data_IF_817964455182
#
_entry.id   IF_817964455182
#
_cell.length_a   1.000
_cell.length_b   1.000
_cell.length_c   1.000
_cell.angle_alpha   90.00
_cell.angle_beta   90.00
_cell.angle_gamma   90.00
#
_symmetry.space_group_name_H-M   'P 1'
#
loop_
_entity.id
_entity.type
_entity.pdbx_description
1 polymer ?
#
# COMPACT_ATOMS: atom_id res chain seq x y z
N UNK A 1 -16.37 -31.95 -11.75
CA UNK A 1 -15.07 -33.07 -12.08
C UNK A 1 -14.18 -33.06 -10.54
N UNK A 2 -14.14 -33.90 -10.05
CA UNK A 2 -12.57 -33.31 -8.50
C UNK A 2 -11.42 -32.69 -9.40
N UNK A 3 -11.28 -31.47 -9.40
CA UNK A 3 -9.96 -31.07 -9.28
C UNK A 3 -9.04 -31.53 -8.11
N UNK A 4 -7.64 -31.78 -8.50
CA UNK A 4 -6.86 -32.06 -7.80
C UNK A 4 -6.62 -30.69 -6.53
N UNK A 5 -6.06 -31.23 -5.47
CA UNK A 5 -5.80 -29.86 -4.65
C UNK A 5 -4.63 -29.37 -5.26
N UNK A 6 -4.32 -28.22 -4.95
CA UNK A 6 -3.23 -27.02 -4.65
C UNK A 6 -2.14 -27.56 -4.12
N UNK A 7 -1.90 -28.93 -3.19
CA UNK A 7 -1.24 -29.49 -2.84
C UNK A 7 -0.33 -30.49 -3.33
N UNK A 8 -1.12 -30.78 -3.99
CA UNK A 8 -0.87 -32.53 -4.89
C UNK A 8 0.02 -31.73 -6.20
N UNK A 9 -0.34 -30.48 -6.64
CA UNK A 9 0.86 -30.10 -7.92
C UNK A 9 2.06 -29.15 -7.09
N UNK A 10 2.62 -29.02 -6.28
CA UNK A 10 3.38 -28.81 -5.57
C UNK A 10 4.88 -29.53 -6.53
N UNK A 11 4.56 -31.27 -5.91
CA UNK A 11 5.41 -32.55 -6.21
C UNK A 11 5.97 -31.97 -7.87
N UNK A 12 4.79 -31.69 -8.39
CA UNK A 12 4.49 -31.80 -10.24
C UNK A 12 5.18 -30.84 -10.81
N UNK A 13 5.32 -29.77 -10.01
CA UNK A 13 6.15 -28.23 -10.65
C UNK A 13 7.58 -28.00 -9.96
N UNK A 14 7.70 -28.96 -8.90
CA UNK A 14 9.50 -29.29 -8.60
C UNK A 14 10.15 -30.37 -9.21
N UNK A 15 9.64 -30.76 -9.95
CA UNK A 15 9.87 -32.05 -10.31
C UNK A 15 9.89 -33.33 -9.31
N UNK A 16 9.58 -32.99 -8.30
CA UNK A 16 9.81 -34.22 -7.28
C UNK A 16 8.75 -34.93 -7.42
N UNK A 17 7.37 -35.35 -7.66
CA UNK A 17 6.59 -36.04 -7.95
C UNK A 17 7.06 -37.79 -9.32
N UNK A 18 6.15 -38.70 -7.91
CA UNK A 18 6.60 -40.33 -8.79
C UNK A 18 6.33 -39.83 -10.13
N UNK A 19 6.88 -40.85 -11.06
CA UNK A 19 6.71 -41.16 -12.86
C UNK A 19 4.88 -41.15 -12.51
N UNK A 20 4.38 -42.17 -12.02
CA UNK A 20 2.97 -42.21 -12.23
C UNK A 20 1.98 -41.35 -12.11
N UNK A 21 2.48 -40.71 -10.71
CA UNK A 21 1.87 -39.13 -10.18
C UNK A 21 1.70 -38.08 -11.36
N UNK A 22 2.80 -37.84 -11.55
CA UNK A 22 3.03 -37.18 -13.11
C UNK A 22 2.16 -37.49 -14.06
N UNK A 23 2.22 -38.44 -14.71
CA UNK A 23 1.42 -39.01 -15.75
C UNK A 23 -0.34 -39.06 -15.74
N UNK A 24 -0.39 -38.95 -14.20
CA UNK A 24 -2.17 -38.99 -14.21
C UNK A 24 -2.72 -37.60 -13.74
N UNK A 25 -1.33 -36.37 -13.43
CA UNK A 25 -1.80 -35.12 -13.26
C UNK A 25 -1.06 -34.43 -14.68
N UNK A 26 -1.11 -35.16 -15.91
CA UNK A 26 -0.34 -34.72 -17.14
C UNK A 26 -2.04 -35.25 -17.93
N UNK A 27 -2.11 -36.20 -17.57
CA UNK A 27 -3.65 -36.58 -18.73
C UNK A 27 -4.87 -35.86 -17.90
N UNK A 28 -4.92 -35.57 -16.43
CA UNK A 28 -5.97 -34.30 -15.93
C UNK A 28 -5.89 -32.93 -16.76
N UNK A 29 -4.43 -32.68 -17.05
CA UNK A 29 -4.21 -30.95 -17.72
C UNK A 29 -4.70 -30.69 -19.11
N UNK A 30 -4.30 -32.71 -19.50
CA UNK A 30 -5.28 -32.12 -21.37
C UNK A 30 -6.63 -32.12 -21.11
N UNK A 31 -7.34 -32.81 -20.21
CA UNK A 31 -8.57 -32.28 -19.92
C UNK A 31 -9.33 -31.53 -19.23
N UNK A 32 -8.71 -31.07 -18.60
CA UNK A 32 -8.99 -29.67 -17.95
C UNK A 32 -8.49 -28.54 -18.18
N UNK A 33 -8.63 -27.31 -18.90
CA UNK A 33 -8.70 -26.11 -19.35
C UNK A 33 -8.01 -25.19 -18.19
N UNK A 34 -8.79 -25.27 -17.32
CA UNK A 34 -8.63 -24.38 -16.20
C UNK A 34 -8.04 -24.77 -15.12
N UNK A 35 -7.08 -26.28 -14.66
CA UNK A 35 -6.48 -26.71 -14.10
C UNK A 35 -4.81 -26.28 -15.10
N UNK A 36 -5.11 -26.10 -16.60
CA UNK A 36 -3.76 -25.85 -17.20
C UNK A 36 -3.44 -24.60 -17.31
N UNK A 37 -4.43 -23.45 -17.52
CA UNK A 37 -4.33 -22.25 -16.95
C UNK A 37 -3.73 -21.62 -15.77
N UNK A 38 -3.95 -22.52 -14.69
CA UNK A 38 -3.72 -22.08 -13.54
C UNK A 38 -2.04 -22.65 -13.38
N UNK A 39 -1.59 -23.93 -13.73
CA UNK A 39 -0.30 -24.40 -13.66
C UNK A 39 0.84 -23.39 -14.66
N UNK A 40 0.26 -22.53 -16.12
CA UNK A 40 0.78 -22.04 -16.72
C UNK A 40 0.97 -20.98 -15.92
N UNK A 41 0.02 -20.49 -14.61
CA UNK A 41 0.27 -18.96 -14.35
C UNK A 41 1.39 -19.37 -13.13
N UNK A 42 1.38 -20.28 -12.91
CA UNK A 42 2.73 -20.59 -11.50
C UNK A 42 3.98 -20.81 -12.26
N UNK A 43 4.22 -21.89 -13.28
CA UNK A 43 5.11 -21.73 -14.15
C UNK A 43 5.84 -20.36 -14.77
N UNK A 44 5.09 -19.79 -15.10
CA UNK A 44 5.56 -17.70 -15.59
C UNK A 44 6.09 -17.15 -14.26
N UNK A 45 5.44 -17.41 -13.11
CA UNK A 45 6.05 -16.56 -11.79
C UNK A 45 7.49 -17.41 -11.90
N UNK A 46 6.94 -18.84 -11.80
CA UNK A 46 8.71 -19.68 -11.41
C UNK A 46 9.78 -18.84 -11.57
N UNK A 47 9.68 -18.93 -13.49
CA UNK A 47 10.43 -18.78 -14.55
C UNK A 47 10.39 -17.13 -14.29
N UNK A 48 10.19 -16.12 -13.49
CA UNK A 48 10.53 -14.93 -13.18
C UNK A 48 11.29 -14.92 -12.13
N UNK A 49 11.11 -15.24 -11.10
CA UNK A 49 11.79 -15.88 -9.90
C UNK A 49 13.50 -16.57 -10.24
N UNK A 50 13.62 -17.19 -10.90
CA UNK A 50 14.81 -18.06 -11.75
C UNK A 50 15.73 -16.90 -12.79
N UNK A 51 14.65 -15.86 -13.05
CA UNK A 51 15.97 -15.07 -13.81
C UNK A 51 16.46 -13.84 -12.84
N UNK A 52 16.21 -13.72 -11.51
CA UNK A 52 16.63 -13.43 -10.66
C UNK A 52 17.71 -14.29 -10.10
N UNK A 53 18.94 -13.93 -11.00
CA UNK A 53 20.01 -14.85 -10.54
C UNK A 53 21.23 -13.28 -10.19
N UNK A 54 21.90 -13.60 -8.97
CA UNK A 54 22.51 -12.98 -8.17
C UNK A 54 23.82 -12.60 -9.37
N UNK A 55 24.17 -11.26 -9.07
CA UNK A 55 25.31 -11.17 -10.09
C UNK A 55 26.58 -11.62 -9.82
N UNK A 56 26.99 -12.28 -10.54
CA UNK A 56 28.45 -13.25 -10.38
C UNK A 56 29.62 -12.28 -9.64
N UNK A 57 29.87 -12.75 -8.50
CA UNK A 57 31.02 -11.95 -7.82
C UNK A 57 32.34 -10.83 -9.04
N UNK A 58 32.20 -10.48 -9.20
CA UNK A 58 33.33 -9.86 -10.09
C UNK A 58 34.87 -10.00 -9.67
N UNK A 59 35.55 -10.64 -10.71
CA UNK A 59 36.45 -11.37 -10.18
C UNK A 59 37.41 -9.56 -10.31
N UNK A 60 38.07 -9.05 -8.88
CA UNK A 60 38.72 -8.07 -8.92
C UNK A 60 40.52 -8.37 -9.76
N UNK A 61 40.64 -7.84 -10.70
CA UNK A 61 41.90 -7.74 -11.55
C UNK A 61 42.43 -7.37 -10.62
N UNK A 62 43.41 -7.84 -10.10
CA UNK A 62 44.95 -7.34 -9.12
C UNK A 62 45.84 -6.43 -9.77
N UNK A 63 45.64 -4.86 -9.80
CA UNK A 63 46.47 -3.99 -10.81
C UNK A 63 47.87 -3.79 -9.50
N UNK A 64 47.76 -4.30 -8.14
CA UNK A 64 49.54 -4.51 -7.71
C UNK A 64 50.60 -4.66 -7.80
N UNK A 65 50.42 -5.45 -8.98
CA UNK A 65 51.80 -6.79 -9.24
C UNK A 65 53.47 -5.85 -9.65
N UNK A 66 53.09 -4.38 -9.53
CA UNK A 66 54.19 -3.18 -10.33
C UNK A 66 55.29 -3.39 -9.29
N UNK A 67 55.60 -3.19 -7.68
CA UNK A 67 56.64 -2.83 -6.62
C UNK A 67 57.34 -3.82 -6.51
N UNK A 68 56.35 -5.07 -6.09
CA UNK A 68 56.90 -6.88 -5.76
C UNK A 68 57.81 -6.89 -6.29
N UNK A 69 57.82 -6.85 -7.46
CA UNK A 69 59.05 -6.93 -8.65
C UNK A 69 60.97 -6.63 -8.14
N UNK A 70 60.43 -5.35 -8.06
CA UNK A 70 61.93 -4.32 -7.67
C UNK A 70 62.60 -4.97 -6.17
N UNK A 71 62.05 -5.44 -5.22
CA UNK A 71 62.22 -5.85 -4.05
C UNK A 71 62.52 -7.15 -3.97
N UNK A 72 62.43 -8.14 -5.04
CA UNK A 72 62.91 -9.68 -5.28
C UNK A 72 63.94 -9.83 -6.00
N UNK A 73 65.11 -8.62 -6.52
CA UNK A 73 65.93 -8.84 -7.21
C UNK A 73 67.14 -8.52 -6.07
N UNK A 74 66.79 -7.54 -4.80
CA UNK A 74 67.76 -7.32 -3.84
C UNK A 74 67.71 -8.37 -3.17
N UNK A 75 66.67 -9.00 -2.43
CA UNK A 75 66.86 -10.04 -1.73
C UNK A 75 67.40 -11.50 -2.47
N UNK A 76 67.69 -11.29 -3.79
CA UNK A 76 68.31 -12.45 -4.80
C UNK A 76 69.58 -12.07 -4.68
N UNK A 77 70.68 -11.19 -4.44
CA UNK A 77 71.50 -10.61 -4.50
C UNK A 77 72.03 -10.83 -3.31
N UNK A 78 71.15 -10.38 -2.21
CA UNK A 78 71.78 -10.38 -1.12
C UNK A 78 72.19 -11.94 -0.42
N UNK A 79 71.01 -12.44 -0.45
CA UNK A 79 70.68 -14.25 -0.39
C UNK A 79 71.82 -14.59 -1.32
N UNK A 80 72.66 -14.74 -2.31
CA UNK A 80 73.24 -15.25 -3.16
C UNK A 80 74.71 -14.80 -2.79
N UNK A 81 75.12 -13.62 -1.85
CA UNK A 81 75.97 -13.23 -1.62
C UNK A 81 76.33 -14.06 -0.33
N UNK A 82 75.50 -14.05 0.15
CA UNK A 82 74.95 -14.63 1.75
C UNK A 82 75.44 -15.93 1.67
N UNK A 83 74.75 -16.78 0.38
CA UNK A 83 74.78 -18.39 0.36
C UNK A 83 76.57 -18.92 -0.40
N UNK A 84 77.19 -17.58 -1.18
CA UNK A 84 78.18 -17.92 -1.83
C UNK A 84 79.40 -18.06 -0.66
N UNK A 85 79.88 -17.48 0.49
CA UNK A 85 80.35 -17.18 1.74
C UNK A 85 80.42 -18.18 2.56
N UNK A 86 78.94 -18.64 2.83
CA UNK A 86 78.73 -19.66 3.88
C UNK A 86 79.45 -21.43 2.96
N UNK A 87 79.11 -21.44 2.00
CA UNK A 87 79.46 -22.85 1.75
C UNK A 87 81.09 -23.17 1.56
N UNK A 88 81.72 -22.35 1.88
CA UNK A 88 83.26 -22.55 2.13
C UNK A 88 83.49 -23.09 3.62
N UNK A 89 82.42 -22.59 4.51
CA UNK A 89 82.78 -22.69 5.95
C UNK A 89 81.92 -23.90 6.46
N UNK A 90 81.16 -24.66 5.97
CA UNK A 90 80.40 -25.60 6.43
C UNK A 90 81.20 -27.18 6.15
N UNK A 91 81.33 -27.92 7.40
CA UNK A 91 81.79 -29.27 7.64
C UNK A 91 80.22 -29.87 6.78
N UNK A 92 80.56 -30.82 6.08
CA UNK A 92 80.31 -32.04 5.49
C UNK A 92 79.42 -33.41 5.92
N UNK A 93 78.67 -33.15 6.85
CA UNK A 93 77.67 -34.11 7.45
C UNK A 93 76.18 -33.36 7.85
N UNK A 94 75.23 -31.62 7.49
CA UNK A 94 74.38 -31.69 8.00
C UNK A 94 73.61 -32.16 6.73
N UNK A 95 72.49 -33.46 7.21
CA UNK A 95 71.25 -33.13 6.41
C UNK A 95 70.34 -32.05 5.77
N UNK A 96 70.39 -31.24 4.92
CA UNK A 96 69.63 -30.32 4.71
C UNK A 96 68.44 -30.50 4.23
N UNK A 97 68.55 -31.97 3.81
CA UNK A 97 66.76 -32.55 3.31
C UNK A 97 66.51 -32.43 4.10
N UNK A 98 66.67 -33.32 5.62
CA UNK A 98 65.54 -33.12 6.68
C UNK A 98 65.47 -32.18 7.21
N UNK A 99 66.40 -31.02 7.54
CA UNK A 99 65.95 -29.78 7.85
C UNK A 99 65.33 -29.13 6.72
N UNK A 100 65.41 -29.19 5.51
CA UNK A 100 64.16 -28.46 4.67
C UNK A 100 62.94 -28.90 4.95
N UNK A 101 62.36 -30.29 4.78
CA UNK A 101 61.09 -31.16 5.11
C UNK A 101 60.92 -30.40 6.29
N UNK A 102 61.35 -30.70 7.60
CA UNK A 102 61.20 -30.16 8.82
C UNK A 102 60.65 -28.27 8.64
N UNK A 103 61.23 -27.58 8.21
CA UNK A 103 61.33 -25.92 8.39
C UNK A 103 59.89 -26.09 7.22
N UNK A 104 59.82 -26.81 6.01
CA UNK A 104 59.00 -26.57 5.16
C UNK A 104 57.36 -27.43 5.38
N UNK A 105 57.66 -28.31 6.44
CA UNK A 105 56.20 -28.72 7.31
C UNK A 105 55.67 -27.75 8.29
N UNK A 106 56.97 -27.11 9.05
CA UNK A 106 56.27 -25.99 10.23
C UNK A 106 55.65 -24.94 9.53
N UNK A 107 56.30 -24.37 8.66
CA UNK A 107 56.34 -22.98 7.56
C UNK A 107 54.62 -23.51 7.23
N UNK A 108 54.61 -24.48 6.40
CA UNK A 108 53.34 -24.65 5.71
C UNK A 108 52.01 -24.81 6.79
N UNK A 109 52.29 -24.99 8.08
CA UNK A 109 51.27 -25.77 8.99
C UNK A 109 50.93 -24.37 9.52
N UNK A 110 51.80 -23.55 9.71
CA UNK A 110 51.67 -22.37 10.41
C UNK A 110 51.30 -21.01 9.67
N UNK A 111 51.75 -20.91 8.50
CA UNK A 111 51.06 -20.15 7.23
C UNK A 111 49.41 -20.23 7.10
N UNK A 112 49.02 -21.71 6.42
CA UNK A 112 48.06 -22.34 6.25
C UNK A 112 46.80 -22.02 7.83
N UNK A 113 47.32 -22.34 8.69
CA UNK A 113 46.49 -21.87 9.84
C UNK A 113 46.36 -20.62 10.49
N UNK A 114 47.35 -19.63 9.76
CA UNK A 114 46.91 -17.74 9.78
C UNK A 114 46.28 -17.47 8.76
N UNK A 115 46.53 -17.82 7.68
CA UNK A 115 45.78 -17.73 6.29
C UNK A 115 44.31 -18.37 6.73
N UNK A 116 43.88 -19.26 7.23
CA UNK A 116 42.85 -20.08 7.27
C UNK A 116 41.93 -18.20 8.65
N UNK A 117 42.72 -18.38 9.72
CA UNK A 117 42.52 -17.50 10.37
C UNK A 117 41.49 -15.97 9.97
N UNK A 118 42.84 -15.58 9.48
CA UNK A 118 42.45 -14.32 8.24
C UNK A 118 41.29 -13.75 7.32
N UNK A 119 41.33 -15.18 6.38
CA UNK A 119 40.38 -15.33 5.21
C UNK A 119 38.93 -15.88 6.32
N UNK A 120 38.92 -16.45 7.27
CA UNK A 120 37.47 -16.93 7.55
C UNK A 120 37.19 -15.24 8.61
N UNK A 121 37.71 -14.63 9.25
CA UNK A 121 37.49 -13.17 9.49
C UNK A 121 37.20 -12.02 8.64
N UNK A 122 37.75 -12.54 7.55
CA UNK A 122 37.38 -11.39 6.60
C UNK A 122 36.17 -11.55 5.87
N UNK A 123 35.80 -13.11 5.26
CA UNK A 123 34.59 -13.64 5.12
C UNK A 123 33.43 -12.96 5.97
N UNK A 124 33.92 -13.31 7.49
CA UNK A 124 32.73 -12.83 8.11
C UNK A 124 32.59 -11.81 8.13
N UNK A 125 33.22 -10.71 7.97
CA UNK A 125 33.51 -9.07 7.91
C UNK A 125 32.16 -8.65 6.84
N UNK A 126 33.06 -9.57 5.73
CA UNK A 126 32.85 -9.20 4.49
C UNK A 126 30.80 -9.63 4.89
N UNK A 127 30.72 -10.97 5.11
CA UNK A 127 29.20 -11.08 5.47
C UNK A 127 28.47 -10.42 6.06
N UNK A 128 28.85 -9.94 7.51
CA UNK A 128 28.09 -9.11 8.31
C UNK A 128 27.81 -7.60 7.91
N UNK A 129 28.88 -6.94 6.74
CA UNK A 129 28.70 -6.17 6.04
C UNK A 129 27.54 -6.17 4.87
N UNK A 130 27.85 -6.88 4.42
CA UNK A 130 26.55 -7.17 3.15
C UNK A 130 25.35 -7.51 3.64
N UNK A 131 25.19 -8.12 5.08
CA UNK A 131 23.74 -8.28 5.85
C UNK A 131 23.34 -6.82 6.16
N UNK A 132 24.14 -6.25 6.97
CA UNK A 132 23.82 -4.95 7.48
C UNK A 132 23.37 -3.69 6.09
N UNK A 133 24.09 -4.13 5.22
CA UNK A 133 23.68 -3.11 3.86
C UNK A 133 22.34 -3.38 3.01
N UNK A 134 22.20 -4.82 3.34
CA UNK A 134 21.04 -5.56 2.56
C UNK A 134 19.79 -4.82 3.59
N UNK A 135 19.92 -5.09 5.15
CA UNK A 135 18.81 -5.03 5.75
C UNK A 135 18.84 -3.19 5.82
N UNK A 136 19.79 -2.47 5.84
CA UNK A 136 19.38 -0.95 5.99
C UNK A 136 18.71 -0.41 4.37
N UNK A 137 19.13 -0.77 3.25
CA UNK A 137 18.65 -0.94 1.69
C UNK A 137 17.04 -0.82 1.80
N UNK A 138 16.75 -2.19 2.62
CA UNK A 138 15.23 -2.70 2.83
C UNK A 138 14.41 -1.66 3.20
N UNK A 139 15.07 -1.34 4.96
CA UNK A 139 14.26 -0.45 5.35
C UNK A 139 14.36 0.94 4.96
N UNK A 140 15.52 1.41 4.23
CA UNK A 140 15.03 3.04 3.90
C UNK A 140 14.38 2.44 2.06
N UNK A 141 14.40 1.41 1.95
CA UNK A 141 13.10 1.38 0.67
C UNK A 141 11.55 1.68 1.44
N UNK A 142 11.48 0.66 2.57
CA UNK A 142 10.13 0.82 3.26
C UNK A 142 9.81 1.59 3.43
N UNK A 143 10.75 2.79 4.53
CA UNK A 143 10.51 3.65 4.91
C UNK A 143 10.11 4.81 3.77
N UNK A 144 10.33 4.96 2.39
CA UNK A 144 10.31 5.44 1.50
C UNK A 144 8.91 5.05 0.62
N UNK A 145 8.44 4.20 0.19
CA UNK A 145 7.05 3.65 0.14
C UNK A 145 6.08 3.86 1.29
N UNK A 146 6.15 3.67 2.73
CA UNK A 146 5.49 4.15 3.59
C UNK A 146 4.96 5.51 3.93
N UNK A 147 6.03 6.51 3.37
CA UNK A 147 5.49 7.77 3.24
C UNK A 147 5.26 8.03 1.81
N UNK A 148 5.47 7.58 0.98
CA UNK A 148 4.72 7.85 -0.51
C UNK A 148 3.40 7.05 -0.43
N UNK A 149 2.81 6.21 0.52
CA UNK A 149 1.54 5.88 0.32
C UNK A 149 0.74 6.62 1.28
N UNK A 150 1.70 6.78 2.34
CA UNK A 150 0.57 8.25 3.49
C UNK A 150 0.74 9.26 3.00
N UNK A 151 1.54 10.07 2.08
CA UNK A 151 0.70 11.08 1.33
C UNK A 151 -0.32 11.06 0.31
N UNK A 152 0.06 10.31 -0.53
CA UNK A 152 -0.98 9.48 -1.57
C UNK A 152 -2.59 9.43 -0.64
N UNK A 153 -2.35 8.46 0.28
CA UNK A 153 -3.98 7.95 1.13
C UNK A 153 -3.98 9.60 1.64
N UNK A 154 -3.45 10.61 2.15
CA UNK A 154 -3.47 12.01 2.98
C UNK A 154 -4.39 12.85 1.53
N UNK A 155 -4.01 13.06 0.62
CA UNK A 155 -4.28 13.54 -0.82
C UNK A 155 -5.44 13.11 -1.01
N UNK A 156 -5.47 11.62 -1.08
CA UNK A 156 -6.98 11.14 -1.61
C UNK A 156 -7.91 11.36 -0.13
N UNK A 157 -7.32 11.20 1.00
CA UNK A 157 -8.77 11.36 1.65
C UNK A 157 -9.14 13.22 1.40
N UNK A 158 -7.82 14.07 1.96
CA UNK A 158 -8.33 15.35 1.74
C UNK A 158 -9.24 16.25 0.46
N UNK A 159 -9.07 14.91 -0.48
CA UNK A 159 -9.58 15.40 -1.91
C UNK A 159 -11.33 14.57 -1.72
N UNK A 160 -11.49 13.45 -0.69
CA UNK A 160 -12.42 12.95 -0.34
C UNK A 160 -13.73 13.79 0.33
N UNK A 161 -12.97 14.42 1.17
CA UNK A 161 -13.68 15.58 2.05
C UNK A 161 -13.52 16.41 2.09
N UNK A 162 -13.14 17.42 0.67
CA UNK A 162 -13.27 18.32 0.20
C UNK A 162 -14.71 17.96 -0.95
N UNK A 163 -14.66 17.12 -1.64
CA UNK A 163 -16.21 16.80 -2.33
C UNK A 163 -17.15 16.38 -1.46
N UNK A 164 -17.02 15.71 -0.47
CA UNK A 164 -17.71 15.62 0.53
C UNK A 164 -18.71 17.57 1.30
N UNK A 165 -17.46 17.87 1.74
CA UNK A 165 -17.80 19.62 2.22
C UNK A 165 -18.89 20.33 0.89
N UNK A 166 -18.10 19.81 -0.02
CA UNK A 166 -18.76 20.62 -1.09
C UNK A 166 -20.56 20.45 -1.64
N UNK A 167 -20.32 18.95 -1.40
CA UNK A 167 -21.81 17.92 -1.76
C UNK A 167 -22.96 18.75 -0.43
N UNK A 168 -22.41 18.96 0.38
CA UNK A 168 -23.28 19.14 1.65
C UNK A 168 -23.75 20.64 1.53
N UNK A 169 -22.88 21.14 1.06
CA UNK A 169 -22.79 22.82 0.93
C UNK A 169 -24.23 23.45 0.11
N UNK A 170 -23.60 22.38 -1.33
CA UNK A 170 -24.75 22.26 -1.95
C UNK A 170 -25.88 21.80 -1.99
N UNK A 171 -26.33 20.68 -0.97
CA UNK A 171 -27.18 20.40 0.09
C UNK A 171 -28.29 21.24 0.70
N UNK A 172 -27.51 21.59 1.30
CA UNK A 172 -27.98 22.94 2.14
C UNK A 172 -28.29 24.11 1.67
N UNK A 173 -27.58 24.17 0.67
CA UNK A 173 -28.03 25.60 -0.05
C UNK A 173 -29.47 25.52 -1.04
N UNK A 174 -29.61 24.04 -1.40
CA UNK A 174 -30.81 23.57 -2.22
C UNK A 174 -31.69 23.79 -0.94
N UNK A 175 -31.56 22.81 0.03
CA UNK A 175 -33.00 22.91 1.58
C UNK A 175 -33.14 24.45 1.75
N UNK A 176 -32.14 25.02 1.59
CA UNK A 176 -32.32 26.97 1.85
C UNK A 176 -33.59 27.07 1.03
N UNK A 177 -33.28 27.01 -0.15
CA UNK A 177 -34.27 27.87 -1.26
C UNK A 177 -35.56 26.82 -1.05
N UNK A 178 -35.57 25.45 -0.71
CA UNK A 178 -36.83 24.98 -0.35
C UNK A 178 -37.52 25.01 0.29
N UNK A 179 -37.22 25.68 1.48
CA UNK A 179 -37.82 26.04 2.91
C UNK A 179 -38.31 27.38 3.02
N UNK A 180 -36.85 28.44 1.89
CA UNK A 180 -37.58 29.82 1.51
C UNK A 180 -39.21 29.83 1.05
N UNK A 181 -38.70 29.04 -0.16
CA UNK A 181 -40.30 28.97 -1.38
C UNK A 181 -41.05 28.52 -0.68
N UNK A 182 -41.50 27.33 0.33
CA UNK A 182 -42.75 26.93 1.29
C UNK A 182 -42.66 27.98 2.37
N UNK A 183 -42.28 28.67 2.57
CA UNK A 183 -42.20 30.00 4.02
C UNK A 183 -42.98 30.79 3.27
N UNK A 184 -42.62 31.02 2.05
CA UNK A 184 -43.21 32.36 0.62
C UNK A 184 -44.59 31.94 0.58
N UNK A 185 -44.93 30.65 0.05
CA UNK A 185 -46.10 29.71 0.10
C UNK A 185 -47.00 29.59 0.94
N UNK A 186 -46.84 29.50 1.98
CA UNK A 186 -47.37 29.67 3.91
C UNK A 186 -47.95 30.90 3.96
N UNK A 187 -47.35 32.09 3.43
CA UNK A 187 -47.47 33.40 3.71
C UNK A 187 -48.46 33.92 2.87
N UNK A 188 -48.99 33.46 1.35
CA UNK A 188 -49.28 34.05 0.32
C UNK A 188 -50.88 33.44 0.96
N UNK A 189 -50.71 31.88 1.44
CA UNK A 189 -52.02 31.60 2.01
C UNK A 189 -52.38 32.12 3.11
N UNK A 190 -51.70 32.25 4.15
CA UNK A 190 -51.97 33.32 5.25
C UNK A 190 -52.71 34.07 5.10
N UNK A 191 -51.88 35.33 4.03
CA UNK A 191 -52.92 36.41 3.33
C UNK A 191 -53.84 36.04 2.77
N UNK A 192 -54.26 35.35 2.21
CA UNK A 192 -55.25 35.13 1.10
C UNK A 192 -56.81 34.89 2.21
N UNK A 193 -56.19 33.87 2.99
CA UNK A 193 -56.81 33.20 4.10
C UNK A 193 -57.73 34.60 5.42
N UNK A 194 -56.49 35.40 5.47
CA UNK A 194 -56.69 36.96 6.27
C UNK A 194 -58.36 37.39 5.68
N UNK A 195 -57.69 37.34 4.51
CA UNK A 195 -58.48 38.56 3.78
C UNK A 195 -60.36 38.23 3.16
N UNK A 196 -60.36 36.68 3.34
CA UNK A 196 -61.28 35.82 3.04
C UNK A 196 -62.32 35.97 4.11
N UNK A 197 -61.51 35.70 5.23
CA UNK A 197 -61.92 35.92 6.62
C UNK A 197 -62.83 37.22 7.28
N UNK A 198 -61.75 37.87 6.47
CA UNK A 198 -62.33 39.49 6.87
C UNK A 198 -63.93 40.11 6.08
N UNK A 199 -63.84 39.41 4.69
CA UNK A 199 -65.06 39.67 3.62
C UNK A 199 -65.75 38.63 4.39
N UNK A 200 -65.82 37.28 4.67
CA UNK A 200 -67.29 36.89 5.59
C UNK A 200 -67.66 38.06 6.69
N UNK A 201 -66.73 38.06 7.37
CA UNK A 201 -67.09 39.01 8.71
C UNK A 201 -67.79 40.02 8.38
N UNK A 202 -67.26 40.79 7.46
CA UNK A 202 -68.15 42.05 6.81
C UNK A 202 -69.36 41.55 6.17
N UNK A 203 -69.37 40.58 5.39
CA UNK A 203 -71.02 40.00 4.75
C UNK A 203 -71.85 39.70 6.37
N UNK A 204 -71.18 39.10 7.35
CA UNK A 204 -72.17 39.00 8.42
C UNK A 204 -72.96 40.33 8.80
N UNK A 205 -71.95 41.12 9.05
CA UNK A 205 -72.04 42.35 9.51
C UNK A 205 -73.15 42.85 9.00
N UNK A 206 -72.93 43.11 7.59
CA UNK A 206 -74.50 43.56 6.67
C UNK A 206 -75.45 42.58 6.75
N UNK A 207 -75.73 41.37 6.59
CA UNK A 207 -76.60 40.74 7.16
C UNK A 207 -77.10 40.57 8.57
N UNK A 208 -76.61 41.55 8.96
CA UNK A 208 -76.99 41.61 10.46
C UNK A 208 -77.74 42.82 10.44
N UNK A 209 -77.20 44.09 9.93
CA UNK A 209 -77.59 45.45 10.25
C UNK A 209 -78.79 45.42 9.15
N UNK A 210 -79.07 44.45 8.46
CA UNK A 210 -80.08 44.36 7.47
C UNK A 210 -81.39 43.78 7.86
N UNK A 211 -80.59 42.74 8.55
CA UNK A 211 -81.60 42.24 9.47
C UNK A 211 -82.32 42.93 10.65
N UNK A 212 -81.58 43.52 11.62
CA UNK A 212 -82.08 44.36 12.83
C UNK A 212 -83.21 45.64 11.95
N UNK A 213 -82.48 46.24 10.62
CA UNK A 213 -83.20 47.22 9.77
C UNK A 213 -84.74 46.88 9.77
N UNK A 214 -84.52 45.33 9.40
CA UNK A 214 -85.97 44.83 8.88
C UNK A 214 -87.05 44.46 10.28
N UNK A 215 -86.63 43.87 11.02
CA UNK A 215 -87.00 43.68 12.35
C UNK A 215 -87.24 45.68 12.74
N UNK A 216 -86.56 46.39 13.05
CA UNK A 216 -87.26 47.79 13.20
C UNK A 216 -88.29 48.25 12.08
N UNK A 217 -88.32 47.92 11.26
CA UNK A 217 -89.18 48.04 10.28
C UNK A 217 -90.97 47.69 10.80
N UNK A 218 -90.69 46.52 10.78
CA UNK A 218 -91.77 45.21 11.01
C UNK A 218 -92.27 45.63 12.08
N UNK A 219 -91.75 46.19 13.27
CA UNK A 219 -92.10 46.56 14.73
C UNK A 219 -92.67 47.91 14.52
N UNK A 220 -92.52 48.91 13.80
CA UNK A 220 -92.96 49.98 13.46
C UNK A 220 -94.25 49.81 12.94
N UNK A 221 -94.72 48.87 11.86
CA UNK A 221 -96.31 48.52 11.32
C UNK A 221 -96.60 48.06 12.30
N UNK A 222 -96.07 46.73 13.17
CA UNK A 222 -97.08 46.39 14.36
C UNK A 222 -97.68 47.78 14.90
N UNK A 223 -96.53 48.22 15.47
CA UNK A 223 -97.25 49.77 16.56
C UNK A 223 -98.48 50.26 15.59
N UNK A 224 -97.95 51.05 14.25
CA UNK A 224 -99.04 51.53 13.34
C UNK A 224 -100.55 50.46 13.26
N UNK A 225 -100.06 49.63 13.18
CA UNK A 225 -101.40 48.75 12.60
C UNK A 225 -102.20 48.35 14.14
N UNK A 226 -101.47 48.40 14.95
CA UNK A 226 -102.20 48.48 16.71
C UNK A 226 -102.74 49.36 17.08
N UNK A 227 -102.47 50.74 16.51
CA UNK A 227 -102.87 52.06 16.68
C UNK A 227 -103.85 52.51 15.85
N UNK A 228 -104.20 51.87 14.70
CA UNK A 228 -105.59 51.61 13.52
C UNK A 228 -106.52 50.90 14.32
N UNK A 229 -105.98 49.75 14.97
CA UNK A 229 -107.55 48.86 15.36
C UNK A 229 -107.97 49.62 16.84
N UNK A 230 -107.10 50.66 17.61
CA UNK A 230 -107.91 51.42 18.35
C UNK A 230 -108.49 52.24 18.13
N UNK A 231 -108.89 52.82 16.98
CA UNK A 231 -109.61 54.17 16.46
C UNK A 231 -110.73 53.84 15.77
N UNK A 232 -111.08 52.47 15.52
CA UNK A 232 -112.59 51.93 15.04
C UNK A 232 -113.51 52.18 16.33
N UNK A 233 -114.79 53.14 16.29
CA UNK A 233 -115.66 52.94 17.74
C UNK A 233 -116.67 51.29 16.98
#
# INVERSE_FOLDING_TARGET
MNHPKREEWAPYLFDEATAEERRKLAAHLQNCPECAAEIAGWQRSLKTLDRWKLPAARARSSQWAGPVLKWGIAAALVLGAGFGLGRLSAPTTVDLNAMRAQTEATIKSSLASEMRKQFNADVQAALAATRSRITNELRAQLNMMLTEVANASATETRRQLNEFVQAVHAAREEDRRAISASLEQIQKEHTADYLSLRNDLETVASLTDEEIRRARQSLIQFAANKSNQSSKP
#
